data_IF_267920448836
#
_entry.id   IF_267920448836
#
_cell.length_a   1.000
_cell.length_b   1.000
_cell.length_c   1.000
_cell.angle_alpha   90.00
_cell.angle_beta   90.00
_cell.angle_gamma   90.00
#
_symmetry.space_group_name_H-M   'P 1'
#
loop_
_entity.id
_entity.type
_entity.pdbx_description
1 polymer ?
#
# COMPACT_ATOMS: atom_id res chain seq x y z
N UNK A 1 -21.43 19.83 -15.77
CA UNK A 1 -20.18 19.47 -15.08
C UNK A 1 -20.28 18.06 -15.73
N UNK A 2 -19.07 17.51 -16.49
CA UNK A 2 -19.04 15.91 -17.02
C UNK A 2 -18.82 15.05 -15.78
N UNK A 3 -19.39 13.70 -15.82
CA UNK A 3 -18.77 12.56 -14.69
C UNK A 3 -17.59 12.31 -14.60
N UNK A 4 -16.93 12.11 -15.65
CA UNK A 4 -14.95 12.41 -15.91
C UNK A 4 -14.44 13.44 -15.31
N UNK A 5 -15.13 14.73 -15.43
CA UNK A 5 -14.15 15.98 -14.81
C UNK A 5 -14.40 15.73 -12.99
N UNK A 6 -15.65 15.28 -12.68
CA UNK A 6 -15.79 15.35 -11.76
C UNK A 6 -14.72 14.21 -10.84
N UNK A 7 -14.84 12.82 -11.25
CA UNK A 7 -13.69 12.10 -11.55
C UNK A 7 -12.28 12.33 -11.20
N UNK A 8 -12.07 13.28 -12.15
CA UNK A 8 -10.62 13.97 -12.05
C UNK A 8 -10.42 14.59 -10.95
N UNK A 9 -11.52 15.47 -10.71
CA UNK A 9 -11.43 16.08 -9.49
C UNK A 9 -11.20 15.33 -8.12
N UNK A 10 -11.87 14.51 -8.22
CA UNK A 10 -11.83 13.38 -7.15
C UNK A 10 -10.39 13.05 -6.78
N UNK A 11 -10.32 12.51 -7.59
CA UNK A 11 -8.39 11.83 -7.99
C UNK A 11 -7.74 12.62 -7.70
N UNK A 12 -7.82 13.64 -8.60
CA UNK A 12 -6.23 14.64 -8.03
C UNK A 12 -6.65 15.28 -6.88
N UNK A 13 -7.45 15.67 -6.06
CA UNK A 13 -7.61 16.25 -4.88
C UNK A 13 -7.03 15.12 -4.16
N UNK A 14 -7.70 14.05 -3.91
CA UNK A 14 -7.29 12.65 -3.15
C UNK A 14 -5.69 12.71 -3.41
N UNK A 15 -5.19 12.75 -4.57
CA UNK A 15 -3.51 12.59 -4.90
C UNK A 15 -3.09 13.54 -3.87
N UNK A 16 -3.44 14.09 -4.33
CA UNK A 16 -2.74 15.94 -3.25
C UNK A 16 -2.78 16.13 -2.28
N UNK A 17 -3.99 15.72 -1.28
CA UNK A 17 -4.31 15.38 -0.11
C UNK A 17 -3.21 14.37 0.35
N UNK A 18 -3.15 13.56 -0.45
CA UNK A 18 -2.45 12.26 -0.05
C UNK A 18 -0.63 12.72 -0.36
N UNK A 19 -0.41 13.51 -1.00
CA UNK A 19 1.11 14.04 -1.00
C UNK A 19 1.56 14.86 -0.05
N UNK A 20 0.32 15.96 0.71
CA UNK A 20 0.32 17.02 1.23
C UNK A 20 0.58 16.07 3.00
N UNK A 21 -0.14 15.26 3.15
CA UNK A 21 -0.30 14.69 4.10
C UNK A 21 1.16 13.54 4.14
N UNK A 22 2.15 12.70 3.53
CA UNK A 22 3.56 12.72 3.31
C UNK A 22 4.20 13.82 3.71
N UNK A 23 3.90 15.05 3.46
CA UNK A 23 5.05 16.38 3.04
C UNK A 23 5.21 16.56 5.00
N UNK A 24 3.60 16.60 5.53
CA UNK A 24 3.21 17.13 6.76
C UNK A 24 4.09 15.83 7.50
N UNK A 25 3.46 15.03 7.62
CA UNK A 25 3.83 13.37 8.11
C UNK A 25 5.65 13.74 8.21
N UNK A 26 6.08 14.02 7.16
CA UNK A 26 7.92 14.08 7.23
C UNK A 26 8.42 14.81 8.11
N UNK A 27 7.48 16.52 7.50
CA UNK A 27 7.89 17.82 8.51
C UNK A 27 7.50 17.69 10.21
N UNK A 28 6.51 17.30 10.69
CA UNK A 28 6.51 16.54 11.75
C UNK A 28 7.68 15.65 12.59
N UNK A 29 8.15 14.64 11.51
CA UNK A 29 9.39 13.46 11.75
C UNK A 29 10.38 13.96 11.89
N UNK A 30 11.11 15.48 10.85
CA UNK A 30 11.92 15.99 11.08
C UNK A 30 13.03 16.16 12.12
N UNK A 31 12.14 16.21 13.41
CA UNK A 31 12.89 17.17 14.44
C UNK A 31 13.22 15.83 15.04
N UNK A 32 12.27 14.93 14.81
CA UNK A 32 13.00 13.59 15.82
C UNK A 32 13.90 12.77 15.61
N UNK A 33 13.90 12.79 13.67
CA UNK A 33 15.20 12.25 12.81
C UNK A 33 16.57 12.23 13.14
N UNK A 34 16.30 13.76 13.66
CA UNK A 34 17.68 14.83 13.82
C UNK A 34 19.22 13.59 13.47
N UNK A 35 19.10 12.07 14.26
CA UNK A 35 20.39 10.95 14.19
C UNK A 35 19.45 10.68 13.02
N UNK A 36 20.71 10.92 11.50
CA UNK A 36 20.44 10.12 10.32
C UNK A 36 21.40 8.53 10.75
N UNK A 37 20.17 7.55 11.10
CA UNK A 37 21.00 6.46 11.34
C UNK A 37 21.10 5.61 10.08
N UNK A 38 20.66 6.04 8.34
CA UNK A 38 21.04 5.50 7.83
C UNK A 38 22.38 5.32 7.05
N UNK A 39 23.53 5.77 7.51
CA UNK A 39 24.81 5.65 7.49
C UNK A 39 25.91 4.52 8.25
N UNK A 40 24.99 4.54 9.13
CA UNK A 40 25.52 3.89 10.46
C UNK A 40 25.19 2.19 10.15
N UNK A 41 25.43 1.18 10.69
CA UNK A 41 25.16 -0.41 10.52
C UNK A 41 24.37 -0.16 11.11
N UNK A 42 23.59 0.04 11.88
CA UNK A 42 22.35 0.07 12.67
C UNK A 42 21.08 0.80 11.39
N UNK A 43 21.29 1.68 10.50
CA UNK A 43 20.63 2.47 9.69
C UNK A 43 20.88 1.10 8.58
N UNK A 44 21.44 0.79 8.11
CA UNK A 44 21.56 -0.36 7.45
C UNK A 44 20.60 -1.63 7.46
N UNK A 45 20.39 -2.36 8.85
CA UNK A 45 19.73 -2.92 9.46
C UNK A 45 18.65 -2.99 9.47
N UNK A 46 18.16 -1.26 10.19
CA UNK A 46 16.48 -1.11 9.94
C UNK A 46 16.45 -1.02 7.86
N UNK A 47 17.02 -0.51 7.05
CA UNK A 47 16.47 -1.01 5.90
C UNK A 47 16.21 -2.64 5.18
N UNK A 48 17.02 -3.13 5.61
CA UNK A 48 16.92 -4.51 5.73
C UNK A 48 15.49 -5.23 6.77
N UNK A 49 14.85 -4.70 7.77
CA UNK A 49 13.77 -4.95 8.21
C UNK A 49 13.09 -4.15 7.48
N UNK A 50 12.48 -2.50 7.48
CA UNK A 50 11.68 -1.80 6.40
C UNK A 50 11.43 -3.37 5.09
N UNK A 51 12.63 -3.50 4.10
CA UNK A 51 12.49 -4.45 3.27
C UNK A 51 11.46 -5.53 3.10
N UNK A 52 11.75 -6.00 4.77
CA UNK A 52 11.69 -7.51 5.11
C UNK A 52 9.56 -7.14 5.37
N UNK A 53 9.76 -6.21 6.14
CA UNK A 53 8.03 -5.89 6.41
C UNK A 53 7.36 -5.24 5.29
N UNK A 54 7.83 -4.96 4.15
CA UNK A 54 7.11 -4.19 2.65
C UNK A 54 7.23 -5.39 2.06
N UNK A 55 7.99 -6.45 1.96
CA UNK A 55 7.53 -7.67 1.33
C UNK A 55 6.09 -8.17 1.72
N UNK A 56 6.32 -8.69 3.26
CA UNK A 56 5.12 -8.88 3.58
C UNK A 56 3.42 -8.36 2.86
N UNK A 57 3.92 -7.40 2.94
CA UNK A 57 2.60 -6.50 2.24
C UNK A 57 2.25 -7.68 0.94
N UNK A 58 3.08 -8.36 -0.14
CA UNK A 58 2.98 -8.89 -1.07
C UNK A 58 2.16 -10.47 -0.67
N UNK A 59 2.39 -11.04 0.53
CA UNK A 59 1.74 -11.80 0.91
C UNK A 59 0.55 -12.28 0.70
N UNK A 60 -0.60 -11.18 0.64
CA UNK A 60 -1.73 -11.00 0.48
C UNK A 60 -2.15 -11.52 -0.88
N UNK A 61 -1.66 -10.35 -2.02
CA UNK A 61 -1.70 -10.38 -3.48
C UNK A 61 -1.31 -11.65 -3.92
N UNK A 62 -0.50 -12.61 -3.46
CA UNK A 62 0.15 -13.50 -4.02
C UNK A 62 -0.86 -14.49 -3.17
N UNK A 63 -1.11 -15.24 -2.45
CA UNK A 63 -2.40 -15.45 -2.02
C UNK A 63 -3.47 -15.86 -2.35
N UNK A 64 -4.46 -14.62 -2.75
CA UNK A 64 -5.76 -14.09 -3.47
C UNK A 64 -5.61 -15.02 -4.77
N UNK A 65 -4.29 -14.60 -5.46
CA UNK A 65 -4.45 -14.90 -6.48
C UNK A 65 -4.07 -17.02 -6.58
N UNK A 66 -3.61 -17.13 -6.15
CA UNK A 66 -3.41 -18.76 -5.82
C UNK A 66 -4.23 -19.64 -5.41
N UNK A 67 -5.52 -18.43 -4.66
CA UNK A 67 -6.74 -19.61 -3.85
C UNK A 67 -8.16 -18.57 -4.38
N UNK A 68 -8.43 -18.48 -5.43
CA UNK A 68 -9.19 -17.76 -6.23
C UNK A 68 -10.61 -17.77 -6.07
N UNK A 69 -11.02 -19.33 -5.61
CA UNK A 69 -11.94 -20.19 -5.22
C UNK A 69 -12.54 -19.48 -3.30
N UNK A 70 -11.57 -18.43 -2.78
CA UNK A 70 -11.94 -18.25 -1.43
C UNK A 70 -11.96 -16.84 -1.32
N UNK A 71 -13.10 -16.07 -0.67
CA UNK A 71 -13.47 -15.02 -0.65
C UNK A 71 -12.75 -14.33 -0.14
N UNK A 72 -11.60 -14.22 0.92
CA UNK A 72 -11.06 -13.30 1.59
C UNK A 72 -10.16 -14.30 2.15
N UNK A 73 -8.57 -14.42 2.12
CA UNK A 73 -8.03 -14.76 3.21
C UNK A 73 -7.61 -13.37 4.26
N UNK A 74 -8.11 -13.28 5.02
CA UNK A 74 -7.87 -12.48 6.10
C UNK A 74 -7.30 -12.35 7.07
N UNK A 75 -6.68 -13.63 7.44
CA UNK A 75 -5.46 -12.88 8.40
C UNK A 75 -3.98 -12.53 7.02
N UNK A 76 -3.93 -12.76 6.12
CA UNK A 76 -2.97 -12.19 5.18
C UNK A 76 -3.71 -10.92 4.44
N UNK A 77 -4.69 -10.04 4.30
CA UNK A 77 -5.57 -8.86 4.65
C UNK A 77 -4.98 -8.26 6.02
N UNK A 78 -4.93 -8.67 7.18
CA UNK A 78 -4.71 -8.17 8.28
C UNK A 78 -2.91 -7.76 8.30
N UNK A 79 -2.28 -8.70 7.66
CA UNK A 79 -1.12 -8.60 7.60
C UNK A 79 -0.51 -7.43 6.66
N UNK A 80 -0.90 -7.43 5.49
CA UNK A 80 -1.06 -6.61 4.33
C UNK A 80 -1.12 -5.44 5.25
N UNK A 81 -2.36 -4.93 5.73
CA UNK A 81 -2.95 -3.31 6.45
C UNK A 81 -1.76 -3.00 7.52
N UNK A 82 -1.12 -3.87 8.58
CA UNK A 82 -0.42 -4.25 9.40
C UNK A 82 1.04 -3.27 8.76
N UNK A 83 1.44 -4.66 7.67
CA UNK A 83 2.41 -4.15 7.24
C UNK A 83 2.97 -3.12 6.42
N UNK A 84 1.61 -2.75 5.82
CA UNK A 84 1.43 -1.60 5.02
C UNK A 84 1.82 -0.06 5.41
N UNK A 85 1.51 -0.16 6.72
CA UNK A 85 1.88 1.16 7.83
C UNK A 85 3.07 1.31 8.27
N UNK A 86 3.75 -0.25 9.07
CA UNK A 86 4.50 -0.20 9.98
C UNK A 86 5.91 -0.43 8.77
N UNK A 87 5.54 -0.83 7.54
CA UNK A 87 6.86 -0.72 6.71
C UNK A 87 7.10 0.86 6.44
N UNK A 88 6.43 1.61 6.01
CA UNK A 88 6.66 3.00 5.54
C UNK A 88 7.05 3.83 6.68
N UNK A 89 7.18 3.45 7.91
CA UNK A 89 7.39 4.23 9.33
C UNK A 89 8.76 3.57 9.19
N UNK A 90 9.27 2.49 9.59
CA UNK A 90 10.68 1.75 9.34
C UNK A 90 11.42 2.35 8.50
N UNK A 91 10.90 2.62 7.38
CA UNK A 91 11.76 3.06 6.10
C UNK A 91 11.73 4.62 6.00
N UNK A 92 11.21 5.54 6.71
CA UNK A 92 11.15 6.85 7.08
C UNK A 92 12.36 7.10 8.10
N UNK A 93 12.65 5.97 8.86
CA UNK A 93 13.35 5.74 10.16
C UNK A 93 14.84 5.17 9.21
N UNK A 94 14.68 4.59 8.52
CA UNK A 94 16.03 4.17 7.85
C UNK A 94 16.59 5.60 7.27
N UNK A 95 15.42 6.52 5.97
CA UNK A 95 16.17 7.55 5.02
C UNK A 95 16.42 8.22 6.03
N UNK A 96 15.62 9.02 7.23
CA UNK A 96 16.15 10.07 7.87
C UNK A 96 15.89 11.06 7.01
N UNK A 97 15.62 12.33 7.20
CA UNK A 97 15.22 13.28 6.26
C UNK A 97 16.64 14.34 5.69
N UNK A 98 17.32 14.46 5.84
CA UNK A 98 18.74 15.07 5.43
C UNK A 98 19.29 14.14 4.55
N UNK A 99 19.27 12.78 4.23
CA UNK A 99 20.17 12.11 3.26
C UNK A 99 19.47 11.70 1.84
N UNK A 100 17.91 12.52 1.33
CA UNK A 100 17.22 12.45 0.32
C UNK A 100 18.44 13.63 -0.72
N UNK A 101 19.31 12.93 -1.02
CA UNK A 101 20.58 13.36 -2.41
C UNK A 101 20.28 12.77 -3.53
N UNK A 102 19.44 11.43 -3.57
CA UNK A 102 19.42 10.96 -4.62
C UNK A 102 18.47 11.04 -5.64
N UNK A 103 18.05 10.50 -6.51
CA UNK A 103 16.80 11.18 -7.25
C UNK A 103 16.19 9.37 -6.76
N UNK A 104 16.78 8.25 -7.13
CA UNK A 104 15.95 7.10 -6.92
C UNK A 104 15.56 6.53 -5.40
N UNK A 105 16.52 7.08 -4.58
CA UNK A 105 15.42 7.44 -3.11
C UNK A 105 14.34 8.02 -2.88
N UNK A 106 14.24 9.62 -3.02
CA UNK A 106 13.50 10.39 -3.14
C UNK A 106 12.05 9.69 -3.78
N UNK A 107 12.21 9.41 -5.47
CA UNK A 107 11.11 8.94 -5.75
C UNK A 107 10.36 7.67 -5.30
N UNK A 108 11.37 6.84 -4.63
CA UNK A 108 10.72 5.66 -4.13
C UNK A 108 9.60 6.09 -2.60
N UNK A 109 10.27 6.95 -1.74
CA UNK A 109 9.73 7.60 -0.85
C UNK A 109 8.28 8.41 -0.97
N UNK A 110 8.35 9.07 -2.13
CA UNK A 110 7.04 9.03 -2.69
C UNK A 110 6.00 8.30 -3.25
N UNK A 111 6.57 7.54 -3.78
CA UNK A 111 5.66 6.61 -4.70
C UNK A 111 5.08 5.51 -3.32
N UNK A 112 6.21 5.46 -2.41
CA UNK A 112 5.58 4.64 -0.92
C UNK A 112 4.72 5.49 -0.13
N UNK A 113 4.69 7.04 -0.11
CA UNK A 113 3.70 7.81 0.49
C UNK A 113 2.53 7.71 0.13
N UNK A 114 2.20 7.21 -1.51
CA UNK A 114 1.26 7.49 -2.43
C UNK A 114 0.04 6.18 -2.19
N UNK A 115 1.27 4.98 -2.07
CA UNK A 115 1.19 3.39 -2.01
C UNK A 115 0.29 3.74 -0.38
N UNK A 116 1.09 4.07 0.68
CA UNK A 116 0.88 3.93 2.08
C UNK A 116 -0.74 4.49 1.87
N UNK A 117 -0.82 5.79 1.43
CA UNK A 117 -2.38 6.75 1.47
C UNK A 117 -3.64 5.82 0.87
N UNK A 118 -3.04 5.52 -0.47
CA UNK A 118 -3.97 4.80 -1.24
C UNK A 118 -4.53 3.37 -0.79
N UNK A 119 -3.68 3.15 0.16
CA UNK A 119 -3.73 1.44 1.16
C UNK A 119 -4.97 2.00 2.18
N UNK A 120 -4.72 3.16 2.88
CA UNK A 120 -5.87 3.70 3.59
C UNK A 120 -7.05 3.99 3.44
N UNK A 121 -7.12 4.17 2.05
CA UNK A 121 -7.95 4.95 1.42
C UNK A 121 -8.84 3.29 1.49
N UNK A 122 -8.03 2.32 0.43
CA UNK A 122 -8.51 1.09 0.42
C UNK A 122 -9.25 0.31 1.29
N UNK A 123 -8.73 0.77 2.88
CA UNK A 123 -9.42 -0.02 3.84
C UNK A 123 -10.44 0.72 3.86
N UNK A 124 -10.91 1.71 3.59
CA UNK A 124 -12.15 2.11 3.67
C UNK A 124 -12.79 2.04 3.23
N UNK A 125 -12.81 1.72 1.53
CA UNK A 125 -13.50 0.90 0.40
C UNK A 125 -13.44 -0.45 0.43
N UNK A 126 -12.54 -0.92 1.30
CA UNK A 126 -13.24 -2.53 2.14
C UNK A 126 -14.28 -2.53 2.81
N UNK A 127 -13.76 -1.80 3.66
CA UNK A 127 -14.92 -1.97 5.04
C UNK A 127 -16.44 -1.63 4.35
N UNK A 128 -16.97 -0.57 3.62
CA UNK A 128 -17.89 -0.47 2.73
C UNK A 128 -18.39 -1.60 1.83
N UNK A 129 -16.95 -2.01 0.68
CA UNK A 129 -17.85 -3.63 -0.08
C UNK A 129 -18.51 -4.37 1.04
N UNK A 130 -17.53 -4.62 2.04
CA UNK A 130 -18.48 -6.10 3.10
C UNK A 130 -19.64 -5.80 3.62
N UNK A 131 -19.88 -4.44 4.18
CA UNK A 131 -21.19 -3.93 4.31
C UNK A 131 -21.62 -4.01 3.35
N UNK A 132 -21.83 -3.81 2.12
CA UNK A 132 -22.59 -4.13 1.18
C UNK A 132 -22.71 -5.72 1.01
N UNK A 133 -22.02 -6.89 0.36
CA UNK A 133 -21.70 -8.28 0.70
C UNK A 133 -22.15 -8.81 1.81
N UNK A 134 -22.21 -8.20 3.32
CA UNK A 134 -23.21 -8.70 4.39
C UNK A 134 -24.30 -8.47 4.37
N UNK A 135 -24.87 -7.23 3.77
CA UNK A 135 -26.26 -6.95 3.13
C UNK A 135 -26.89 -7.84 2.73
N UNK A 136 -25.81 -8.09 1.58
CA UNK A 136 -26.69 -8.91 0.40
C UNK A 136 -26.70 -10.64 0.57
N UNK A 137 -25.81 -10.83 1.78
CA UNK A 137 -25.56 -12.51 2.44
C UNK A 137 -27.38 -12.64 2.72
N UNK A 138 -27.20 -11.99 3.69
CA UNK A 138 -28.36 -11.90 4.94
C UNK A 138 -29.38 -11.71 3.84
N UNK A 139 -29.89 -10.68 2.81
CA UNK A 139 -30.94 -10.77 1.99
C UNK A 139 -30.71 -11.92 1.46
N UNK A 140 -30.00 -12.91 0.45
CA UNK A 140 -30.53 -14.28 -0.35
C UNK A 140 -30.31 -14.95 1.07
N UNK A 141 -29.82 -15.15 2.09
CA UNK A 141 -30.10 -16.30 3.41
C UNK A 141 -31.71 -16.30 3.57
N UNK A 142 -32.15 -15.38 3.75
CA UNK A 142 -33.70 -14.48 4.42
C UNK A 142 -34.48 -14.97 3.10
N UNK A 143 -34.16 -15.18 2.00
CA UNK A 143 -34.81 -15.63 0.77
C UNK A 143 -34.61 -17.10 0.52
N UNK A 144 -34.07 -17.74 1.53
CA UNK A 144 -33.69 -19.66 1.07
C UNK A 144 -33.10 -19.84 -0.01
N UNK A 145 -32.26 -19.13 -0.16
CA UNK A 145 -31.05 -19.26 -1.30
C UNK A 145 -30.46 -20.59 -0.70
N UNK A 146 -29.68 -21.69 -1.69
CA UNK A 146 -28.51 -22.68 -1.20
C UNK A 146 -27.62 -21.50 -1.31
N UNK A 147 -26.81 -22.29 -0.21
CA UNK A 147 -25.37 -21.85 0.17
C UNK A 147 -24.12 -21.77 -0.60
N UNK A 148 -24.30 -22.55 -2.01
CA UNK A 148 -23.49 -22.46 -2.92
C UNK A 148 -23.68 -21.08 -4.28
N UNK A 149 -25.48 -20.60 -4.19
CA UNK A 149 -25.82 -19.49 -4.89
C UNK A 149 -25.87 -18.50 -4.29
N UNK A 150 -25.56 -18.46 -2.77
CA UNK A 150 -25.22 -17.48 -1.97
C UNK A 150 -24.00 -16.75 -2.37
N UNK A 151 -22.46 -18.03 -2.19
CA UNK A 151 -21.33 -17.49 -2.41
C UNK A 151 -20.94 -17.20 -4.00
N UNK A 152 -22.07 -17.31 -4.83
CA UNK A 152 -22.05 -17.05 -6.66
C UNK A 152 -22.18 -15.48 -6.10
N UNK A 153 -23.67 -15.15 -5.83
CA UNK A 153 -24.10 -14.02 -5.82
C UNK A 153 -23.10 -13.38 -5.01
N UNK A 154 -22.96 -13.44 -4.31
CA UNK A 154 -21.74 -12.35 -3.53
C UNK A 154 -20.30 -12.13 -3.98
N UNK A 155 -19.81 -13.09 -4.77
CA UNK A 155 -18.78 -13.22 -5.88
C UNK A 155 -19.28 -12.48 -7.18
N UNK A 156 -20.23 -12.35 -7.81
CA UNK A 156 -20.45 -11.10 -8.64
C UNK A 156 -20.66 -10.04 -8.55
N UNK A 157 -21.22 -10.11 -6.97
CA UNK A 157 -21.53 -8.52 -6.12
C UNK A 157 -20.07 -7.53 -6.31
N UNK A 158 -19.06 -8.55 -5.41
CA UNK A 158 -18.13 -8.10 -5.50
C UNK A 158 -17.41 -7.74 -6.50
N UNK A 159 -17.34 -8.60 -7.78
CA UNK A 159 -16.67 -8.23 -9.14
C UNK A 159 -17.23 -7.03 -9.71
N UNK A 160 -18.73 -6.80 -9.19
CA UNK A 160 -19.08 -5.40 -9.81
C UNK A 160 -18.93 -3.57 -9.26
N UNK A 161 -18.14 -4.53 -8.05
CA UNK A 161 -17.88 -2.89 -7.22
C UNK A 161 -16.82 -1.84 -8.07
N UNK A 162 -17.48 -1.12 -8.70
CA UNK A 162 -17.03 -0.17 -9.25
C UNK A 162 -16.03 0.64 -8.44
N UNK A 163 -15.86 1.15 -7.02
CA UNK A 163 -15.00 1.77 -6.62
C UNK A 163 -13.72 1.20 -6.04
N UNK A 164 -14.01 0.02 -5.93
CA UNK A 164 -13.23 -1.40 -6.16
C UNK A 164 -12.12 -1.46 -7.03
N UNK A 165 -12.53 -1.69 -7.72
CA UNK A 165 -11.73 -2.02 -9.25
C UNK A 165 -11.08 0.13 -9.84
N UNK A 166 -12.01 1.19 -9.60
CA UNK A 166 -11.13 2.30 -9.69
C UNK A 166 -9.83 2.60 -8.77
N UNK A 167 -10.36 2.04 -7.29
CA UNK A 167 -9.01 1.98 -6.49
C UNK A 167 -7.58 1.16 -6.92
N UNK A 168 -8.31 0.05 -7.50
CA UNK A 168 -7.32 -1.08 -7.96
C UNK A 168 -6.61 -0.58 -9.02
N UNK A 169 -6.85 0.44 -9.68
CA UNK A 169 -6.08 0.69 -11.28
C UNK A 169 -5.38 1.53 -10.70
N UNK A 170 -5.47 2.45 -9.25
CA UNK A 170 -3.95 2.99 -9.09
C UNK A 170 -3.26 2.65 -8.15
N UNK A 171 -3.64 2.00 -6.55
CA UNK A 171 -3.00 1.15 -6.33
C UNK A 171 -2.43 0.08 -6.86
N UNK A 172 -2.86 -0.67 -7.86
CA UNK A 172 -1.95 -1.83 -8.15
C UNK A 172 -0.22 -1.09 -9.02
N UNK A 173 -0.46 0.03 -10.09
CA UNK A 173 0.38 -0.01 -10.46
C UNK A 173 1.73 0.73 -9.93
N UNK A 174 1.30 2.01 -9.16
CA UNK A 174 2.16 2.51 -7.74
C UNK A 174 2.40 1.57 -7.18
N UNK A 175 1.76 0.16 -6.65
CA UNK A 175 2.67 -0.39 -6.09
C UNK A 175 4.27 -1.24 -6.41
N UNK A 176 3.37 -1.61 -7.90
CA UNK A 176 4.47 -1.97 -8.61
C UNK A 176 5.77 -0.91 -9.37
N UNK A 177 5.64 0.05 -9.37
CA UNK A 177 6.49 1.23 -9.46
C UNK A 177 7.61 1.56 -8.03
N UNK A 178 7.26 1.48 -6.92
CA UNK A 178 7.33 1.62 -6.02
C UNK A 178 8.24 0.61 -5.85
N UNK A 179 8.11 -1.03 -5.80
CA UNK A 179 9.11 -2.12 -5.68
C UNK A 179 9.92 -1.73 -6.89
N UNK A 180 10.04 -1.56 -8.27
CA UNK A 180 10.70 -1.13 -9.20
C UNK A 180 11.77 -0.47 -8.00
N UNK A 181 11.48 0.85 -8.04
CA UNK A 181 12.44 1.90 -7.30
C UNK A 181 13.18 1.53 -6.36
N UNK A 182 12.45 0.50 -5.05
CA UNK A 182 13.23 0.07 -4.12
C UNK A 182 14.33 -0.91 -4.55
N UNK A 183 13.85 -1.84 -5.60
CA UNK A 183 15.10 -3.02 -6.07
C UNK A 183 15.88 -1.99 -6.45
N UNK A 184 16.13 -1.10 -7.33
CA UNK A 184 17.22 -0.54 -8.04
C UNK A 184 17.89 0.41 -6.76
N UNK A 185 17.06 1.18 -5.77
CA UNK A 185 18.13 1.91 -4.38
C UNK A 185 18.97 0.12 -3.72
N UNK A 186 18.20 -0.34 -3.53
CA UNK A 186 18.97 -1.78 -2.96
C UNK A 186 20.11 -2.12 -4.01
N UNK A 187 20.07 -2.10 -5.21
CA UNK A 187 21.37 -2.72 -6.59
C UNK A 187 22.22 -1.61 -5.87
N UNK A 188 21.68 -0.30 -6.44
CA UNK A 188 22.73 1.02 -5.83
C UNK A 188 23.51 0.84 -4.82
N UNK A 189 22.39 0.79 -3.79
CA UNK A 189 23.21 0.64 -2.66
C UNK A 189 24.40 -0.55 -1.89
N UNK A 190 23.88 -1.64 -2.20
CA UNK A 190 25.03 -2.67 -2.39
C UNK A 190 25.78 -2.60 -3.60
N UNK A 191 25.92 -2.47 -4.57
CA UNK A 191 26.67 -2.18 -5.89
C UNK A 191 27.83 -0.85 -5.27
N UNK A 192 27.35 0.11 -5.20
CA UNK A 192 28.27 1.40 -4.55
C UNK A 192 28.94 1.50 -3.15
N UNK A 193 28.21 0.86 -2.18
CA UNK A 193 28.24 0.89 -0.85
C UNK A 193 29.16 -0.20 -0.67
N UNK A 194 29.14 -0.91 -1.87
CA UNK A 194 30.48 -2.35 -1.12
C UNK A 194 31.79 -1.70 -2.03
N UNK A 195 31.97 -0.66 -2.90
CA UNK A 195 33.05 -0.20 -3.50
C UNK A 195 33.93 1.17 -2.76
N UNK A 196 32.98 1.61 -1.73
CA UNK A 196 33.73 2.50 -0.75
C UNK A 196 33.52 2.16 1.02
N UNK A 197 33.48 0.85 1.05
CA UNK A 197 33.98 0.98 2.47
C UNK A 197 35.46 0.44 2.66
N UNK A 198 36.26 1.39 3.23
CA UNK A 198 37.93 1.61 3.46
C UNK A 198 37.71 -0.24 4.42
#
# INVERSE_FOLDING_TARGET
MTQVFRRLLIVGGLTLFAVAGVLVFEAILTPITILSIGRTPQGQVTGWIGLAVILLVYGYPIRKRAHQNRLWPHRWLQIHMVAGVVGPLVIILHAGVFHLHAVVPILAMVAMGIVALSGLIGQHVHYLAFRTLYTKRHELVGQGVSPEEVETGLLDTAAREKMFRVWQMIHAPMTLLFIALVALHVIGALYFGGLYSP
#
